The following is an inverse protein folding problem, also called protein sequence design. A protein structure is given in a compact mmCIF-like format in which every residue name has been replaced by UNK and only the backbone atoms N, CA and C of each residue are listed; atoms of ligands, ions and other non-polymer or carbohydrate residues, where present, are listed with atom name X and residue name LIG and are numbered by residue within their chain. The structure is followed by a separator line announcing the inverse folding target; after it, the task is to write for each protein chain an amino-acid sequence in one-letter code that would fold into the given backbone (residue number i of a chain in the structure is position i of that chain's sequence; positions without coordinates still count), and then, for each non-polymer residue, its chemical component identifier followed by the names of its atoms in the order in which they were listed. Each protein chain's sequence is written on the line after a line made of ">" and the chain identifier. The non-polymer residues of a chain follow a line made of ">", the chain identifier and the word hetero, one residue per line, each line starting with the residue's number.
data_IF_763312954636
#
_entry.id   IF_763312954636
#
_cell.length_a   1.000
_cell.length_b   1.000
_cell.length_c   1.000
_cell.angle_alpha   90.00
_cell.angle_beta   90.00
_cell.angle_gamma   90.00
#
_symmetry.space_group_name_H-M   'P 1'
#
loop_
_entity.id
_entity.type
_entity.pdbx_description
1 polymer ?
#
# COMPACT_ATOMS: atom_id res chain seq x y z
N UNK A 1 3.08 51.70 32.87
CA UNK A 1 4.35 50.48 32.20
C UNK A 1 3.52 49.21 32.06
N UNK A 2 3.57 48.59 30.54
CA UNK A 2 3.10 48.22 29.85
C UNK A 2 3.80 46.57 29.60
N UNK A 3 3.93 45.60 30.40
CA UNK A 3 4.59 44.49 30.38
C UNK A 3 4.21 43.39 29.25
N UNK A 4 4.36 44.07 27.71
CA UNK A 4 4.55 43.26 26.37
C UNK A 4 4.96 41.60 26.63
N UNK A 5 4.29 40.42 26.92
CA UNK A 5 4.41 39.27 26.75
C UNK A 5 4.38 38.78 25.19
N UNK A 6 5.73 38.92 24.31
CA UNK A 6 5.75 38.25 23.40
C UNK A 6 5.91 36.61 23.41
N UNK A 7 4.75 35.64 23.85
CA UNK A 7 4.16 34.80 23.81
C UNK A 7 5.18 33.93 22.81
N UNK A 8 6.38 33.10 22.82
CA UNK A 8 6.65 32.24 21.42
C UNK A 8 5.57 31.18 21.86
N UNK A 9 4.61 31.10 20.54
CA UNK A 9 3.92 29.89 20.42
C UNK A 9 4.90 29.22 19.37
N UNK A 10 4.34 28.00 20.56
CA UNK A 10 5.08 26.53 19.92
C UNK A 10 3.93 26.11 18.49
N UNK A 11 3.93 25.82 17.77
CA UNK A 11 2.75 25.62 16.99
C UNK A 11 3.40 23.98 16.38
N UNK A 12 2.59 23.27 17.63
CA UNK A 12 2.46 21.48 17.96
C UNK A 12 1.85 21.23 16.92
N UNK A 13 2.26 20.93 15.87
CA UNK A 13 1.80 20.45 14.46
C UNK A 13 1.50 19.09 14.79
N UNK A 14 0.11 18.72 15.03
CA UNK A 14 -0.14 16.83 15.10
C UNK A 14 -0.08 16.44 13.74
N UNK A 15 0.26 15.45 13.37
CA UNK A 15 -0.33 14.80 12.09
C UNK A 15 -0.46 13.53 12.31
N UNK A 16 -1.60 12.96 11.90
CA UNK A 16 -2.22 11.50 12.28
C UNK A 16 -2.49 10.81 10.94
N UNK A 17 -1.92 9.24 10.60
CA UNK A 17 -2.43 8.81 9.68
C UNK A 17 -3.14 7.53 10.16
N UNK A 18 -4.55 7.14 9.85
CA UNK A 18 -5.41 6.06 10.35
C UNK A 18 -5.87 5.70 9.06
N UNK A 19 -5.91 4.44 8.99
CA UNK A 19 -6.14 3.28 7.97
C UNK A 19 -7.84 2.96 8.32
N UNK A 20 -8.23 3.27 7.03
CA UNK A 20 -9.67 3.43 7.27
C UNK A 20 -10.71 2.54 7.21
N UNK A 21 -10.01 1.25 6.45
CA UNK A 21 -10.83 0.33 5.82
C UNK A 21 -9.57 -0.95 6.04
N UNK A 22 -10.46 -1.82 6.32
CA UNK A 22 -9.60 -3.64 5.72
C UNK A 22 -8.62 -3.32 4.61
N UNK A 23 -7.69 -3.77 3.91
CA UNK A 23 -7.01 -3.90 2.87
C UNK A 23 -7.74 -4.47 1.54
N UNK A 24 -8.28 -4.62 0.80
CA UNK A 24 -8.76 -4.80 -0.23
C UNK A 24 -8.20 -5.94 -1.04
N UNK A 25 -7.76 -7.26 -1.43
CA UNK A 25 -7.46 -7.67 -2.74
C UNK A 25 -7.61 -7.01 -3.57
N UNK A 26 -6.46 -7.70 -4.38
CA UNK A 26 -6.24 -7.47 -6.07
C UNK A 26 -6.84 -8.63 -6.61
N UNK A 27 -8.03 -8.41 -7.36
CA UNK A 27 -8.08 -9.01 -8.09
C UNK A 27 -7.73 -9.07 -9.59
N UNK A 28 -7.39 -10.18 -10.40
CA UNK A 28 -6.28 -10.05 -11.46
C UNK A 28 -7.74 -10.06 -12.54
N UNK A 29 -7.68 -8.82 -13.10
CA UNK A 29 -8.33 -8.49 -14.42
C UNK A 29 -7.87 -8.29 -15.69
N UNK A 30 -8.04 -8.74 -16.82
CA UNK A 30 -7.96 -7.85 -17.86
C UNK A 30 -9.26 -7.37 -18.47
N UNK A 31 -8.50 -6.17 -19.12
CA UNK A 31 -7.50 -5.31 -19.15
C UNK A 31 -6.85 -5.01 -17.20
N UNK A 32 -6.07 -4.93 -17.23
CA UNK A 32 -5.27 -4.36 -16.00
C UNK A 32 -5.66 -3.05 -15.46
N UNK A 33 -6.35 -2.97 -14.08
CA UNK A 33 -7.09 -1.63 -13.91
C UNK A 33 -6.34 -1.01 -12.50
N UNK A 34 -6.07 0.11 -12.04
CA UNK A 34 -5.68 0.56 -11.20
C UNK A 34 -6.90 0.42 -10.16
N UNK A 35 -6.86 -0.03 -8.81
CA UNK A 35 -7.52 -0.50 -7.65
C UNK A 35 -7.25 0.43 -6.54
N UNK A 36 -7.99 0.93 -5.68
CA UNK A 36 -8.08 1.32 -4.26
C UNK A 36 -7.57 -0.07 -3.53
N UNK A 37 -6.44 -0.70 -3.35
CA UNK A 37 -6.11 -0.96 -2.14
C UNK A 37 -6.56 -0.67 -0.74
N UNK A 38 -5.85 0.45 -0.40
CA UNK A 38 -5.35 0.89 1.00
C UNK A 38 -6.43 1.97 1.33
N UNK A 39 -7.35 2.62 2.35
CA UNK A 39 -7.83 3.68 2.48
C UNK A 39 -7.21 4.69 3.30
N UNK A 40 -6.11 5.54 3.56
CA UNK A 40 -5.63 6.03 4.73
C UNK A 40 -6.65 7.17 4.66
N UNK A 41 -6.90 7.81 6.33
CA UNK A 41 -7.04 8.81 6.83
C UNK A 41 -5.94 9.95 7.07
N UNK A 42 -5.30 10.91 6.62
CA UNK A 42 -4.65 11.80 7.04
C UNK A 42 -4.71 13.08 7.36
N UNK A 43 -4.41 13.70 8.39
CA UNK A 43 -4.62 14.72 9.00
C UNK A 43 -2.97 15.70 9.15
N UNK A 44 -2.62 16.52 8.40
CA UNK A 44 -1.54 17.11 8.51
C UNK A 44 -0.39 16.24 7.92
N UNK A 45 -0.60 15.94 7.22
CA UNK A 45 0.48 15.16 7.07
C UNK A 45 0.12 14.62 4.89
N UNK A 46 1.23 14.42 4.16
CA UNK A 46 1.01 14.15 3.00
C UNK A 46 1.65 12.90 2.17
N UNK A 47 1.41 11.93 1.94
CA UNK A 47 1.85 10.79 1.23
C UNK A 47 2.84 11.09 -0.17
N UNK A 48 4.02 10.81 0.12
CA UNK A 48 4.54 11.25 -1.59
C UNK A 48 5.41 10.10 -2.04
N UNK A 49 5.07 8.80 -1.62
CA UNK A 49 5.82 7.89 -1.87
C UNK A 49 5.31 6.59 -1.03
N UNK A 50 4.83 5.53 -1.94
CA UNK A 50 4.56 4.31 -1.10
C UNK A 50 5.51 2.96 -1.61
N UNK A 51 5.92 2.26 -0.48
CA UNK A 51 6.79 0.95 -0.60
C UNK A 51 6.28 -0.26 0.01
N UNK A 52 5.77 -1.25 -0.75
CA UNK A 52 5.05 -2.25 -0.65
C UNK A 52 6.31 -3.25 -0.12
N UNK A 53 6.82 -2.77 1.26
CA UNK A 53 7.78 -3.28 2.44
C UNK A 53 6.67 -4.96 2.85
N UNK A 54 7.46 -5.53 2.90
CA UNK A 54 6.68 -6.78 4.07
C UNK A 54 6.25 -8.05 3.14
N UNK A 55 5.78 -8.82 3.84
CA UNK A 55 5.71 -9.88 3.40
C UNK A 55 4.29 -10.36 2.77
N UNK A 56 4.10 -10.20 1.63
CA UNK A 56 2.80 -10.13 0.97
C UNK A 56 1.74 -11.55 0.43
N UNK A 57 0.84 -11.72 0.64
CA UNK A 57 0.63 -13.06 0.21
C UNK A 57 -0.44 -12.91 -0.98
N UNK A 58 -0.69 -14.18 -1.39
CA UNK A 58 -1.92 -13.96 -2.83
C UNK A 58 -2.01 -15.38 -2.86
N UNK A 59 -2.61 -15.60 -4.12
CA UNK A 59 -3.68 -16.74 -4.39
C UNK A 59 -3.56 -17.06 -5.91
N UNK A 60 -3.15 -18.41 -6.33
CA UNK A 60 -3.08 -19.00 -7.48
C UNK A 60 -4.67 -18.66 -8.06
N UNK A 61 -4.79 -18.06 -8.97
CA UNK A 61 -6.28 -17.99 -10.34
C UNK A 61 -7.12 -19.07 -10.22
N UNK A 62 -6.40 -20.27 -10.73
CA UNK A 62 -6.68 -21.56 -11.49
C UNK A 62 -6.57 -22.48 -10.23
N UNK A 63 -5.42 -22.88 -9.12
CA UNK A 63 -5.07 -23.61 -8.63
C UNK A 63 -5.65 -23.36 -7.14
N UNK A 64 -6.05 -22.17 -6.91
CA UNK A 64 -6.29 -21.97 -5.23
C UNK A 64 -4.76 -21.87 -4.66
N UNK A 65 -3.93 -22.46 -4.96
CA UNK A 65 -2.28 -22.36 -4.12
C UNK A 65 -2.09 -20.45 -3.21
N UNK A 66 -2.09 -20.66 -2.44
CA UNK A 66 -1.50 -20.12 -1.42
C UNK A 66 0.16 -19.77 -1.52
N UNK A 67 0.44 -18.44 -1.64
CA UNK A 67 1.73 -17.53 -1.89
C UNK A 67 1.83 -16.79 -0.87
N UNK A 68 2.69 -17.54 0.24
CA UNK A 68 3.22 -15.90 1.37
C UNK A 68 4.57 -16.21 1.71
N UNK A 69 4.57 -14.84 1.47
CA UNK A 69 6.14 -14.46 1.97
C UNK A 69 6.61 -13.60 0.99
N UNK A 70 6.15 -13.00 -0.16
CA UNK A 70 6.07 -12.48 -1.37
C UNK A 70 6.95 -11.23 -1.04
N UNK A 71 7.81 -10.80 -1.34
CA UNK A 71 8.56 -9.86 -1.62
C UNK A 71 7.87 -8.93 -3.37
N UNK A 72 7.41 -7.86 -3.21
CA UNK A 72 7.38 -7.03 -4.21
C UNK A 72 8.41 -5.35 -4.41
N UNK A 73 9.10 -5.42 -3.40
CA UNK A 73 10.09 -4.71 -2.97
C UNK A 73 10.62 -3.96 -4.70
N UNK A 74 11.19 -4.92 -5.23
CA UNK A 74 11.94 -5.11 -6.52
C UNK A 74 11.57 -5.02 -7.59
N UNK A 75 9.34 -4.72 -7.55
CA UNK A 75 8.35 -4.36 -8.72
C UNK A 75 8.05 -5.46 -9.57
N UNK A 76 8.52 -6.85 -9.40
CA UNK A 76 8.76 -8.40 -9.81
C UNK A 76 8.40 -9.21 -8.81
N UNK A 77 7.78 -10.56 -8.79
CA UNK A 77 7.94 -11.45 -8.36
C UNK A 77 6.77 -12.73 -9.29
N UNK A 78 8.08 -13.75 -8.99
CA UNK A 78 8.18 -15.44 -9.52
C UNK A 78 7.89 -16.24 -9.06
N UNK A 79 7.34 -16.93 -9.65
CA UNK A 79 6.90 -18.31 -8.51
C UNK A 79 6.63 -19.61 -9.67
N UNK A 80 6.14 -20.87 -8.85
CA UNK A 80 5.85 -21.86 -9.92
C UNK A 80 4.85 -22.53 -9.12
N UNK A 81 3.50 -22.55 -9.82
CA UNK A 81 2.49 -23.48 -8.98
C UNK A 81 2.17 -24.67 -9.64
N UNK A 82 3.20 -25.38 -8.17
CA UNK A 82 2.80 -27.11 -8.82
C UNK A 82 1.56 -27.70 -8.65
N UNK A 83 0.66 -27.11 -8.43
CA UNK A 83 -0.64 -27.67 -8.32
C UNK A 83 -1.27 -27.52 -9.85
N UNK A 84 -0.82 -25.90 -10.09
CA UNK A 84 -1.63 -25.77 -11.79
C UNK A 84 -0.29 -26.48 -12.88
N UNK A 85 0.80 -26.52 -12.24
CA UNK A 85 1.51 -26.95 -13.23
C UNK A 85 2.37 -25.76 -14.24
N UNK A 86 1.98 -24.66 -13.57
CA UNK A 86 1.95 -23.06 -14.32
C UNK A 86 3.11 -21.97 -13.91
N UNK A 87 4.06 -21.26 -14.25
CA UNK A 87 4.56 -20.31 -14.00
C UNK A 87 3.61 -19.21 -13.86
N UNK A 88 3.68 -18.66 -12.42
CA UNK A 88 2.80 -17.80 -11.38
C UNK A 88 3.88 -16.57 -11.91
N UNK A 89 3.58 -15.39 -11.79
CA UNK A 89 4.57 -14.20 -12.03
C UNK A 89 3.25 -12.57 -11.30
N UNK A 90 3.99 -11.58 -10.61
CA UNK A 90 4.10 -10.76 -10.70
C UNK A 90 4.51 -9.42 -10.89
N UNK A 91 4.18 -8.85 -12.00
CA UNK A 91 5.13 -8.01 -12.78
C UNK A 91 4.49 -6.61 -13.12
N UNK A 92 5.46 -5.37 -13.47
CA UNK A 92 4.46 -3.98 -14.02
C UNK A 92 3.99 -3.46 -12.20
N UNK A 93 4.49 -3.84 -11.08
CA UNK A 93 4.00 -3.18 -10.41
C UNK A 93 3.96 -1.45 -10.18
N UNK A 94 2.60 -1.31 -9.74
CA UNK A 94 2.48 0.44 -10.32
C UNK A 94 1.72 0.92 -8.52
N UNK A 95 2.55 1.76 -7.88
CA UNK A 95 2.07 2.26 -6.52
C UNK A 95 1.52 3.66 -7.12
N UNK A 96 -0.19 4.00 -6.55
CA UNK A 96 0.37 5.48 -7.19
C UNK A 96 -1.20 5.73 -5.85
N UNK A 97 -0.17 6.85 -5.06
CA UNK A 97 -1.12 7.44 -3.91
C UNK A 97 -2.16 8.49 -4.74
N UNK A 98 -3.56 8.63 -4.69
CA UNK A 98 -4.60 9.61 -4.91
C UNK A 98 -4.84 10.41 -4.00
N UNK A 99 -5.29 11.43 -4.11
CA UNK A 99 -5.76 12.03 -3.13
C UNK A 99 -7.41 11.46 -3.19
N UNK A 100 -8.33 11.26 -2.72
CA UNK A 100 -9.44 11.31 -1.89
C UNK A 100 -10.51 12.55 -2.22
#
# INVERSE_FOLDING_TARGET
>A
MGDSYCGVYFNQRESSATIKAAPVPYEQNAPTKARNLIQIDCRGLEFTDFKADGEWEAKGVDSGTKFSGIDLSDGEWFDYDEKASEEVSIKDIKWEIRRA
#
